data_IF_082885907929
#
_entry.id   IF_082885907929
#
_cell.length_a   1.000
_cell.length_b   1.000
_cell.length_c   1.000
_cell.angle_alpha   90.00
_cell.angle_beta   90.00
_cell.angle_gamma   90.00
#
_symmetry.space_group_name_H-M   'P 1'
#
loop_
_entity.id
_entity.type
_entity.pdbx_description
1 polymer ?
#
# COMPACT_ATOMS: atom_id res chain seq x y z
N UNK A 1 76.63 39.33 25.30
CA UNK A 1 75.21 38.79 25.82
C UNK A 1 74.49 38.77 24.32
N UNK A 2 74.70 37.15 24.17
CA UNK A 2 73.51 36.93 23.35
C UNK A 2 72.09 36.53 23.74
N UNK A 3 71.21 37.01 23.46
CA UNK A 3 69.68 36.64 23.94
C UNK A 3 69.24 36.12 23.13
N UNK A 4 68.96 34.75 23.02
CA UNK A 4 68.54 33.90 22.28
C UNK A 4 66.79 34.16 21.89
N UNK A 5 66.17 34.47 21.46
CA UNK A 5 64.59 34.32 21.35
C UNK A 5 64.07 33.23 20.94
N UNK A 6 63.42 32.19 21.44
CA UNK A 6 62.64 31.39 21.36
C UNK A 6 61.47 31.19 20.74
N UNK A 7 61.35 30.71 19.38
CA UNK A 7 60.00 30.82 18.64
C UNK A 7 59.28 30.17 19.35
N UNK A 8 57.83 30.34 20.28
CA UNK A 8 57.00 29.21 20.36
C UNK A 8 55.97 29.07 19.28
N UNK A 9 55.83 27.99 18.45
CA UNK A 9 55.19 27.37 17.20
C UNK A 9 54.15 26.94 17.71
N UNK A 10 52.94 27.53 17.91
CA UNK A 10 51.59 27.10 18.60
C UNK A 10 50.58 26.38 17.30
N UNK A 11 51.02 25.15 17.08
CA UNK A 11 50.29 23.91 16.53
C UNK A 11 48.99 24.71 16.82
N UNK A 12 47.76 25.03 16.34
CA UNK A 12 46.30 24.69 16.39
C UNK A 12 45.38 23.25 15.54
N UNK A 13 45.67 22.69 16.18
CA UNK A 13 44.84 21.70 15.99
C UNK A 13 43.26 21.73 15.45
N UNK A 14 43.01 21.55 14.31
CA UNK A 14 41.72 21.67 13.34
C UNK A 14 40.96 20.43 13.89
N UNK A 15 40.15 20.11 14.42
CA UNK A 15 39.41 18.91 15.25
C UNK A 15 38.33 19.35 13.91
N UNK A 16 38.84 18.88 13.15
CA UNK A 16 37.16 18.28 11.61
C UNK A 16 36.28 17.51 12.30
N UNK A 17 35.44 17.73 13.13
CA UNK A 17 34.00 17.40 13.44
C UNK A 17 33.32 16.46 11.94
N UNK A 18 33.52 15.21 11.62
CA UNK A 18 33.16 14.58 10.49
C UNK A 18 31.59 14.20 11.19
N UNK A 19 30.57 15.19 10.84
CA UNK A 19 28.95 14.93 10.90
C UNK A 19 28.92 13.50 10.05
N UNK A 20 28.32 12.76 10.51
CA UNK A 20 27.67 10.85 9.89
C UNK A 20 26.39 11.99 8.79
N UNK A 21 26.93 12.05 7.86
CA UNK A 21 25.45 11.69 6.91
C UNK A 21 24.52 10.83 7.01
N UNK A 22 23.56 10.78 7.63
CA UNK A 22 22.36 10.03 7.63
C UNK A 22 21.65 10.32 6.37
N UNK A 23 21.92 8.84 5.60
CA UNK A 23 21.15 8.87 4.19
C UNK A 23 19.54 8.40 4.41
N UNK A 24 18.93 8.92 4.38
CA UNK A 24 18.01 8.79 4.41
C UNK A 24 17.23 7.43 3.28
N UNK A 25 16.60 6.25 3.32
CA UNK A 25 16.23 5.69 2.34
C UNK A 25 14.96 6.26 1.40
N UNK A 26 15.33 6.44 -0.04
CA UNK A 26 14.32 6.91 -1.04
C UNK A 26 13.36 6.37 -0.77
N UNK A 27 11.93 6.68 -0.12
CA UNK A 27 10.75 5.70 -0.25
C UNK A 27 10.39 5.28 -1.28
N UNK A 28 10.07 4.12 -2.25
CA UNK A 28 9.42 3.76 -3.25
C UNK A 28 8.52 4.51 -3.55
N UNK A 29 8.50 5.31 -5.05
CA UNK A 29 7.31 6.07 -5.40
C UNK A 29 6.10 5.23 -5.64
N UNK A 30 6.21 3.61 -5.44
CA UNK A 30 5.13 2.38 -5.62
C UNK A 30 4.87 1.45 -4.63
N UNK A 31 3.63 1.08 -4.31
CA UNK A 31 3.83 0.06 -3.17
C UNK A 31 4.34 -1.31 -3.72
N UNK A 32 4.65 -2.09 -3.08
CA UNK A 32 5.42 -3.29 -3.69
C UNK A 32 4.44 -4.32 -3.02
N UNK A 33 4.30 -5.80 -3.72
CA UNK A 33 3.67 -6.95 -3.20
C UNK A 33 3.46 -7.39 -1.97
N UNK A 34 4.68 -6.82 -1.24
CA UNK A 34 4.96 -7.03 0.21
C UNK A 34 4.16 -6.32 0.49
N UNK A 35 4.32 -5.37 0.80
CA UNK A 35 3.27 -4.02 1.28
C UNK A 35 1.74 -4.38 1.14
N UNK A 36 1.46 -4.48 -0.04
CA UNK A 36 -0.06 -5.35 -0.67
C UNK A 36 -0.48 -6.25 0.60
N UNK A 37 0.55 -7.13 0.69
CA UNK A 37 -0.40 -8.33 1.65
C UNK A 37 -0.31 -7.74 2.76
N UNK A 38 0.71 -7.24 3.45
CA UNK A 38 0.69 -6.82 4.85
C UNK A 38 -0.32 -5.84 5.09
N UNK A 39 -0.73 -5.15 3.75
CA UNK A 39 -2.08 -4.42 3.96
C UNK A 39 -3.18 -5.10 4.45
N UNK A 40 -2.99 -5.80 3.37
CA UNK A 40 -4.29 -7.01 3.93
C UNK A 40 -4.93 -7.47 4.42
N UNK A 41 -3.75 -8.09 5.65
CA UNK A 41 -3.58 -8.44 6.57
C UNK A 41 -3.67 -7.91 7.77
N UNK A 42 -3.30 -6.35 7.26
CA UNK A 42 -4.36 -5.82 8.53
C UNK A 42 -5.47 -4.96 8.78
N UNK A 43 -5.79 -5.10 6.90
CA UNK A 43 -7.32 -4.86 6.77
C UNK A 43 -8.17 -5.91 7.32
N UNK A 44 -8.10 -7.46 7.39
CA UNK A 44 -8.56 -8.39 7.54
C UNK A 44 -8.71 -8.66 9.43
N UNK A 45 -7.25 -8.32 10.40
CA UNK A 45 -7.13 -7.88 11.38
C UNK A 45 -8.41 -7.11 11.79
N UNK A 46 -8.32 -5.94 11.15
CA UNK A 46 -9.31 -4.60 11.34
C UNK A 46 -10.68 -5.12 11.09
N UNK A 47 -10.96 -5.74 10.44
CA UNK A 47 -12.26 -6.06 9.77
C UNK A 47 -13.01 -7.08 10.73
N UNK A 48 -12.13 -8.32 11.91
CA UNK A 48 -12.51 -8.95 12.64
C UNK A 48 -12.57 -8.27 14.04
N UNK A 49 -12.41 -7.18 14.22
CA UNK A 49 -12.35 -6.69 15.45
C UNK A 49 -13.56 -5.61 15.58
N UNK A 50 -13.93 -4.89 14.27
CA UNK A 50 -15.14 -4.19 14.06
C UNK A 50 -15.01 -3.67 12.89
N UNK A 51 -15.81 -4.39 12.10
CA UNK A 51 -16.42 -4.42 10.55
C UNK A 51 -16.77 -3.13 10.13
N UNK A 52 -17.54 -2.10 11.25
CA UNK A 52 -18.11 -0.88 10.69
C UNK A 52 -17.02 0.26 10.70
N UNK A 53 -16.42 0.16 11.58
CA UNK A 53 -14.56 0.85 12.04
C UNK A 53 -13.85 1.21 10.85
N UNK A 54 -13.70 -0.68 10.40
CA UNK A 54 -12.81 -0.90 9.41
C UNK A 54 -12.97 -0.45 8.01
N UNK A 55 -14.58 -0.49 7.85
CA UNK A 55 -14.92 0.09 6.21
C UNK A 55 -14.43 1.34 5.77
N UNK A 56 -14.89 2.39 7.67
CA UNK A 56 -15.02 4.19 7.66
C UNK A 56 -13.81 4.18 7.57
N UNK A 57 -12.31 3.29 8.12
CA UNK A 57 -11.04 3.68 8.07
C UNK A 57 -10.70 3.69 6.54
N UNK A 58 -10.96 2.34 5.81
CA UNK A 58 -10.79 1.89 4.21
C UNK A 58 -11.12 2.81 3.21
N UNK A 59 -12.45 3.59 3.38
CA UNK A 59 -12.95 4.84 2.71
C UNK A 59 -12.03 5.80 3.01
N UNK A 60 -11.70 6.26 4.02
CA UNK A 60 -11.05 7.70 4.02
C UNK A 60 -9.91 7.04 4.36
N UNK A 61 -8.97 6.04 4.16
CA UNK A 61 -7.91 5.68 3.88
C UNK A 61 -7.00 6.30 4.87
N UNK A 62 -7.71 5.90 6.25
CA UNK A 62 -6.44 6.17 7.35
C UNK A 62 -6.30 4.51 7.71
N UNK A 63 -5.04 4.99 8.90
CA UNK A 63 -4.63 3.75 9.52
C UNK A 63 -4.13 3.06 8.35
N UNK A 64 -3.57 3.69 7.59
CA UNK A 64 -2.48 3.48 6.96
C UNK A 64 -3.31 2.37 5.62
N UNK A 65 -4.31 2.60 5.32
CA UNK A 65 -5.20 1.75 4.29
C UNK A 65 -5.18 2.34 2.74
N UNK A 66 -4.51 3.41 2.84
CA UNK A 66 -4.16 3.95 1.16
C UNK A 66 -2.73 4.08 1.62
N UNK A 67 -1.70 4.15 0.85
CA UNK A 67 -0.44 3.91 0.98
C UNK A 67 0.12 4.27 -0.57
N UNK A 68 0.64 5.42 -1.31
CA UNK A 68 0.63 5.34 -3.02
C UNK A 68 -0.18 5.02 -3.57
N UNK A 69 -0.23 3.73 -4.30
CA UNK A 69 -0.95 3.47 -5.22
C UNK A 69 -1.61 2.16 -4.35
N UNK A 70 -1.65 1.72 -3.39
CA UNK A 70 -2.05 1.08 -2.33
C UNK A 70 -3.09 1.33 -1.61
N UNK A 71 -4.40 0.28 -1.55
CA UNK A 71 -5.70 0.92 -1.29
C UNK A 71 -6.30 -0.77 -0.78
N UNK A 72 -7.02 -0.33 0.26
CA UNK A 72 -8.15 -1.85 0.62
C UNK A 72 -9.24 -1.69 -0.56
N UNK A 73 -10.09 -2.53 -1.42
CA UNK A 73 -11.51 -2.27 -1.51
C UNK A 73 -11.79 -3.65 -0.31
N UNK A 74 -13.31 -3.46 -0.19
CA UNK A 74 -13.99 -4.73 0.07
C UNK A 74 -15.61 -4.67 -0.72
N UNK A 75 -16.35 -5.76 -0.93
CA UNK A 75 -17.04 -5.46 -1.35
C UNK A 75 -18.32 -6.20 -0.46
N UNK A 76 -19.66 -6.41 -0.38
CA UNK A 76 -20.56 -7.29 0.33
C UNK A 76 -20.53 -8.40 -0.41
N UNK A 77 -20.30 -9.60 0.30
CA UNK A 77 -19.93 -10.96 -0.14
C UNK A 77 -21.48 -11.90 -0.83
N UNK A 78 -22.53 -10.83 -0.13
CA UNK A 78 -23.89 -11.54 -1.02
C UNK A 78 -24.30 -10.80 -2.21
N UNK A 79 -24.38 -9.38 -2.05
CA UNK A 79 -24.69 -8.71 -3.46
C UNK A 79 -23.52 -8.39 -4.38
N UNK A 80 -22.81 -8.45 -3.79
CA UNK A 80 -21.35 -7.82 -4.17
C UNK A 80 -20.75 -5.71 -4.25
N UNK A 81 -22.07 -5.26 -3.59
CA UNK A 81 -21.91 -4.19 -3.45
C UNK A 81 -20.43 -3.36 -2.68
N UNK A 82 -19.53 -3.05 -3.24
CA UNK A 82 -18.31 -2.26 -2.98
C UNK A 82 -18.65 -0.95 -1.46
N UNK A 83 -18.30 -1.59 -0.45
CA UNK A 83 -18.33 -0.61 0.96
C UNK A 83 -17.60 -0.29 1.20
N UNK A 84 -16.37 -0.67 0.31
CA UNK A 84 -14.83 0.25 0.63
C UNK A 84 -14.18 0.09 -0.49
N UNK A 85 -13.86 1.29 -1.35
CA UNK A 85 -12.96 1.76 -2.21
C UNK A 85 -12.98 3.03 -2.78
N UNK A 86 -11.50 3.48 -2.56
CA UNK A 86 -11.80 5.06 -2.97
C UNK A 86 -11.92 5.75 -4.00
N UNK A 87 -12.51 4.67 -5.24
CA UNK A 87 -13.00 5.60 -6.66
C UNK A 87 -14.28 4.70 -7.01
N UNK A 88 -14.87 3.63 -6.26
CA UNK A 88 -15.95 2.99 -7.15
C UNK A 88 -17.05 2.47 -5.93
N UNK A 89 -17.04 2.78 -4.42
CA UNK A 89 -18.20 2.79 -3.63
C UNK A 89 -19.21 2.94 -4.00
N UNK A 90 -20.08 1.96 -3.96
CA UNK A 90 -21.25 1.85 -4.40
C UNK A 90 -21.89 0.83 -5.85
N UNK A 91 -20.72 0.77 -6.22
CA UNK A 91 -20.69 0.26 -7.95
C UNK A 91 -21.02 -1.14 -6.90
N UNK A 92 -21.41 -2.04 -8.17
CA UNK A 92 -21.00 -3.76 -7.87
C UNK A 92 -20.25 -4.24 -8.32
N UNK A 93 -19.78 -5.29 -7.72
CA UNK A 93 -17.98 -6.07 -7.74
C UNK A 93 -18.15 -6.78 -9.43
N UNK A 94 -19.07 -7.47 -9.31
CA UNK A 94 -19.22 -8.46 -10.52
C UNK A 94 -19.43 -7.92 -11.47
N UNK A 95 -19.64 -7.10 -11.49
CA UNK A 95 -19.74 -5.30 -13.19
C UNK A 95 -18.46 -5.24 -12.99
N UNK A 96 -17.49 -5.29 -12.37
CA UNK A 96 -16.09 -4.64 -12.58
C UNK A 96 -15.34 -5.72 -13.37
N UNK A 97 -14.93 -5.07 -14.82
CA UNK A 97 -13.97 -5.80 -15.63
C UNK A 97 -12.84 -4.93 -15.39
N UNK A 98 -11.78 -6.16 -15.63
CA UNK A 98 -10.17 -5.30 -15.93
C UNK A 98 -10.47 -4.77 -17.76
N UNK A 99 -9.48 -3.78 -17.93
CA UNK A 99 -9.39 -3.18 -19.35
C UNK A 99 -9.36 -3.55 -20.46
N UNK A 100 -8.93 -4.93 -20.36
CA UNK A 100 -8.35 -5.69 -21.37
C UNK A 100 -9.89 -6.45 -21.51
N UNK A 101 -10.86 -6.29 -20.55
CA UNK A 101 -12.19 -7.28 -20.80
C UNK A 101 -12.28 -8.64 -19.58
N UNK A 102 -11.22 -8.36 -18.67
CA UNK A 102 -10.98 -9.75 -18.13
C UNK A 102 -12.25 -9.92 -16.59
N UNK A 103 -12.82 -10.23 -16.20
CA UNK A 103 -14.28 -10.70 -15.45
C UNK A 103 -13.40 -10.31 -14.27
N UNK A 104 -12.57 -9.68 -13.47
CA UNK A 104 -11.91 -9.23 -12.41
C UNK A 104 -13.19 -9.56 -10.85
N UNK A 105 -14.22 -8.56 -11.40
CA UNK A 105 -15.09 -8.73 -10.12
C UNK A 105 -15.79 -10.44 -9.99
N UNK A 106 -16.36 -10.59 -11.59
CA UNK A 106 -17.14 -12.00 -10.85
C UNK A 106 -15.95 -13.50 -10.55
N UNK A 107 -14.87 -12.97 -10.92
CA UNK A 107 -14.02 -13.92 -10.52
C UNK A 107 -13.46 -13.98 -8.46
N UNK A 108 -13.41 -12.48 -8.23
CA UNK A 108 -13.59 -12.75 -6.77
C UNK A 108 -14.34 -12.71 -6.31
N UNK A 109 -15.71 -12.39 -6.76
CA UNK A 109 -16.71 -13.08 -6.08
C UNK A 109 -16.92 -14.60 -5.98
N UNK A 110 -16.53 -15.28 -7.05
CA UNK A 110 -17.08 -16.95 -6.77
C UNK A 110 -15.90 -17.59 -6.02
N UNK A 111 -14.66 -16.80 -5.68
CA UNK A 111 -13.59 -17.93 -5.72
C UNK A 111 -13.11 -17.21 -4.26
N UNK A 112 -13.26 -15.76 -3.87
CA UNK A 112 -13.03 -15.60 -2.32
C UNK A 112 -13.34 -16.80 -1.17
N UNK A 113 -12.43 -16.57 -0.38
CA UNK A 113 -12.74 -17.67 0.97
C UNK A 113 -12.01 -17.13 2.28
N UNK A 114 -12.76 -17.70 3.05
CA UNK A 114 -12.29 -17.35 4.54
C UNK A 114 -11.22 -17.95 4.88
N UNK A 115 -10.36 -17.29 5.32
CA UNK A 115 -8.82 -17.83 5.59
C UNK A 115 -8.39 -18.38 4.59
N UNK A 116 -8.29 -17.92 3.41
CA UNK A 116 -7.12 -18.37 2.37
C UNK A 116 -6.85 -16.92 1.52
N UNK A 117 -5.88 -16.46 1.53
CA UNK A 117 -5.42 -15.12 0.79
C UNK A 117 -5.62 -15.84 -0.80
N UNK A 118 -6.09 -15.59 -1.73
CA UNK A 118 -6.06 -15.80 -3.29
C UNK A 118 -5.46 -14.43 -4.12
N UNK A 119 -4.59 -14.36 -5.06
CA UNK A 119 -4.79 -13.59 -5.92
C UNK A 119 -5.19 -13.84 -7.67
N UNK A 120 -5.48 -12.61 -7.98
CA UNK A 120 -6.04 -12.37 -9.39
C UNK A 120 -5.24 -11.35 -10.62
N UNK A 121 -4.52 -11.05 -11.52
CA UNK A 121 -4.16 -10.49 -12.54
C UNK A 121 -4.94 -10.13 -13.29
N UNK A 122 -4.76 -8.78 -14.08
CA UNK A 122 -5.75 -8.19 -14.63
C UNK A 122 -4.89 -6.93 -15.19
N UNK A 123 -5.44 -5.61 -15.91
CA UNK A 123 -5.11 -4.47 -16.33
C UNK A 123 -6.14 -3.59 -15.98
N UNK A 124 -5.36 -2.48 -15.08
CA UNK A 124 -5.99 -1.55 -14.52
C UNK A 124 -5.22 -0.32 -14.13
N UNK A 125 -5.65 1.35 -14.55
CA UNK A 125 -4.73 2.14 -14.67
C UNK A 125 -4.10 2.39 -13.11
N UNK A 126 -3.37 3.06 -13.33
CA UNK A 126 -2.58 3.53 -11.51
C UNK A 126 -4.01 5.05 -10.87
N UNK A 127 -3.74 4.92 -9.89
CA UNK A 127 -4.13 6.44 -9.41
C UNK A 127 -3.41 7.59 -10.04
N UNK A 128 -4.53 8.56 -10.76
CA UNK A 128 -3.81 9.76 -11.56
C UNK A 128 -3.57 9.84 -12.86
N UNK A 129 -3.57 8.36 -13.81
CA UNK A 129 -3.23 8.16 -14.79
C UNK A 129 -4.38 7.23 -15.71
N UNK A 130 -4.67 7.09 -16.63
CA UNK A 130 -5.38 6.57 -18.06
C UNK A 130 -5.22 4.72 -18.51
N UNK A 131 -3.47 4.91 -18.08
CA UNK A 131 -2.78 3.95 -18.78
C UNK A 131 -2.80 3.01 -18.35
N UNK A 132 -3.50 1.63 -18.38
CA UNK A 132 -3.47 0.49 -17.88
C UNK A 132 -2.32 -0.25 -17.76
N UNK A 133 -1.50 -0.62 -16.89
CA UNK A 133 -1.07 -1.69 -16.53
C UNK A 133 -1.10 -2.61 -15.79
N UNK A 134 -0.35 -3.73 -15.92
CA UNK A 134 -0.21 -5.32 -15.28
C UNK A 134 -0.86 -4.71 -13.48
N UNK A 135 -1.63 -5.33 -12.90
CA UNK A 135 -2.27 -4.90 -11.88
C UNK A 135 -2.56 -6.17 -10.95
N UNK A 136 -2.01 -6.69 -9.84
CA UNK A 136 -2.15 -7.95 -9.32
C UNK A 136 -2.92 -7.66 -8.04
N UNK A 137 -3.97 -8.21 -7.73
CA UNK A 137 -4.72 -8.13 -6.19
C UNK A 137 -4.86 -9.34 -5.31
N UNK A 138 -4.22 -9.50 -4.48
CA UNK A 138 -4.28 -10.32 -2.92
C UNK A 138 -6.10 -10.07 -2.59
N UNK A 139 -6.80 -10.88 -2.46
CA UNK A 139 -8.26 -11.30 -2.19
C UNK A 139 -8.69 -12.70 -1.08
N UNK A 140 -9.72 -12.14 -0.17
CA UNK A 140 -10.20 -13.01 0.84
C UNK A 140 -11.28 -12.38 1.11
N UNK A 141 -12.08 -13.66 1.33
CA UNK A 141 -13.32 -13.20 2.76
C UNK A 141 -12.96 -13.07 4.04
N UNK A 142 -13.49 -12.25 4.72
CA UNK A 142 -13.78 -11.54 5.71
C UNK A 142 -15.02 -11.35 6.41
N UNK A 143 -15.91 -11.55 7.86
CA UNK A 143 -17.05 -11.04 8.17
C UNK A 143 -17.91 -10.40 7.12
N UNK A 144 -18.15 -11.47 6.20
CA UNK A 144 -19.43 -11.34 5.25
C UNK A 144 -19.21 -10.36 4.06
N UNK A 145 -17.97 -9.90 4.29
CA UNK A 145 -17.35 -9.08 2.87
C UNK A 145 -15.94 -10.16 1.96
N UNK A 146 -15.88 -9.63 0.44
CA UNK A 146 -14.52 -10.06 -0.04
C UNK A 146 -14.13 -8.85 -0.30
N UNK A 147 -12.66 -8.84 0.72
CA UNK A 147 -11.73 -7.50 0.35
C UNK A 147 -10.43 -7.53 0.03
N UNK A 148 -9.81 -6.76 -0.54
CA UNK A 148 -8.18 -6.88 -1.36
C UNK A 148 -7.73 -5.58 -1.12
N UNK A 149 -6.46 -6.16 -1.61
CA UNK A 149 -5.33 -4.85 -2.10
C UNK A 149 -4.99 -5.39 -3.36
N UNK A 150 -4.69 -4.34 -4.23
CA UNK A 150 -4.06 -4.29 -5.17
C UNK A 150 -2.57 -3.81 -5.44
N UNK A 151 -1.47 -4.39 -6.47
CA UNK A 151 -0.42 -3.54 -6.32
C UNK A 151 -0.05 -3.80 -8.15
N UNK A 152 0.87 -3.01 -8.27
CA UNK A 152 1.68 -3.00 -9.79
C UNK A 152 2.56 -3.79 -9.78
N UNK A 153 3.15 -4.41 -11.19
CA UNK A 153 4.49 -4.90 -11.09
C UNK A 153 4.81 -3.58 -12.07
N UNK A 154 6.15 -3.53 -11.00
CA UNK A 154 6.75 -1.95 -11.48
C UNK A 154 7.28 -2.03 -13.00
#
# INVERSE_FOLDING_TARGET
MLQQRAFVIRYAAVLALLLPVSVLPAQATYGTEAQAKAMLNRAVAAMKQDKTKALAMFNKGEGGFRDRDLYVFCANAVDGTLTAHPYLKGEHLQDIKGKKGYPLGREIMQKAATGKIKEVTYWWPRPGSDKPLEKHAFYTKVEGFNCGVGYYKG
#
